data_IF_629458651635
#
_entry.id   IF_629458651635
#
_cell.length_a   1.000
_cell.length_b   1.000
_cell.length_c   1.000
_cell.angle_alpha   90.00
_cell.angle_beta   90.00
_cell.angle_gamma   90.00
#
_symmetry.space_group_name_H-M   'P 1'
#
loop_
_entity.id
_entity.type
_entity.pdbx_description
1 polymer ?
#
# COMPACT_ATOMS: atom_id res chain seq x y z
N UNK A 1 -51.56 -55.37 -14.51
CA UNK A 1 -51.27 -55.43 -13.10
C UNK A 1 -50.18 -54.93 -12.09
N UNK A 2 -49.53 -54.23 -11.60
CA UNK A 2 -48.43 -53.92 -10.80
C UNK A 2 -47.34 -52.86 -11.87
N UNK A 3 -47.82 -51.72 -10.86
CA UNK A 3 -46.98 -50.89 -10.96
C UNK A 3 -45.78 -50.56 -10.44
N UNK A 4 -44.63 -50.79 -10.45
CA UNK A 4 -43.62 -50.46 -9.32
C UNK A 4 -43.28 -49.27 -9.23
N UNK A 5 -43.18 -48.56 -8.68
CA UNK A 5 -42.74 -47.27 -7.22
C UNK A 5 -41.23 -47.29 -7.09
N UNK A 6 -41.03 -46.49 -7.44
CA UNK A 6 -39.42 -46.20 -7.25
C UNK A 6 -39.31 -45.02 -6.26
N UNK A 7 -39.48 -45.62 -5.12
CA UNK A 7 -38.97 -44.32 -3.98
C UNK A 7 -38.15 -43.82 -3.63
N UNK A 8 -37.89 -42.68 -4.42
CA UNK A 8 -36.71 -41.50 -4.43
C UNK A 8 -36.38 -40.92 -2.71
N UNK A 9 -35.40 -41.79 -2.03
CA UNK A 9 -35.31 -40.97 -0.55
C UNK A 9 -33.99 -40.25 -1.08
N UNK A 10 -34.74 -38.94 -0.92
CA UNK A 10 -34.03 -37.93 -0.36
C UNK A 10 -33.37 -37.85 1.11
N UNK A 11 -31.92 -38.31 0.73
CA UNK A 11 -31.10 -37.84 1.52
C UNK A 11 -30.41 -36.58 2.12
N UNK A 12 -31.30 -35.54 3.04
CA UNK A 12 -31.78 -34.28 3.68
C UNK A 12 -30.04 -34.39 4.28
N UNK A 13 -28.70 -34.19 3.70
CA UNK A 13 -27.95 -33.33 3.78
C UNK A 13 -27.94 -32.59 4.93
N UNK A 14 -28.15 -32.68 6.34
CA UNK A 14 -27.32 -31.75 7.45
C UNK A 14 -26.53 -30.99 6.82
N UNK A 15 -26.43 -29.29 7.28
CA UNK A 15 -25.89 -28.41 7.06
C UNK A 15 -24.96 -28.95 8.04
N UNK A 16 -23.25 -29.05 7.32
CA UNK A 16 -22.08 -29.48 8.26
C UNK A 16 -21.72 -28.02 9.23
N UNK A 17 -21.44 -28.52 10.02
CA UNK A 17 -21.57 -28.06 11.42
C UNK A 17 -20.02 -26.80 11.08
N UNK A 18 -20.16 -25.97 11.13
CA UNK A 18 -18.64 -24.81 10.70
C UNK A 18 -18.41 -25.14 12.09
N UNK A 19 -17.28 -26.29 11.68
CA UNK A 19 -16.17 -26.44 12.39
C UNK A 19 -15.02 -25.11 12.96
N UNK A 20 -15.34 -24.94 14.17
CA UNK A 20 -13.96 -23.56 14.51
C UNK A 20 -12.92 -23.68 14.03
N UNK A 21 -12.96 -22.95 13.48
CA UNK A 21 -11.53 -22.69 12.81
C UNK A 21 -10.46 -22.35 13.64
N UNK A 22 -9.56 -23.22 13.87
CA UNK A 22 -8.38 -22.92 14.62
C UNK A 22 -7.75 -21.54 14.32
N UNK A 23 -7.17 -21.39 15.53
CA UNK A 23 -6.44 -19.23 14.73
C UNK A 23 -5.53 -19.73 14.83
N UNK A 24 -4.44 -19.25 13.80
CA UNK A 24 -3.59 -19.13 12.98
C UNK A 24 -2.07 -19.66 13.85
N UNK A 25 -1.41 -20.58 13.89
CA UNK A 25 -0.33 -21.15 14.96
C UNK A 25 0.42 -20.15 15.63
N UNK A 26 1.16 -19.81 16.85
CA UNK A 26 1.95 -19.12 16.83
C UNK A 26 3.28 -19.11 15.97
N UNK A 27 3.96 -17.52 15.78
CA UNK A 27 5.25 -17.58 15.11
C UNK A 27 6.06 -18.77 15.91
N UNK A 28 7.04 -19.32 15.08
CA UNK A 28 7.64 -19.80 15.40
C UNK A 28 9.32 -19.55 16.96
N UNK A 29 9.60 -20.12 17.91
CA UNK A 29 10.31 -19.16 18.83
C UNK A 29 11.86 -18.75 17.79
N UNK A 30 11.77 -17.51 18.98
CA UNK A 30 13.30 -16.70 18.16
C UNK A 30 14.84 -17.35 18.63
N UNK A 31 15.45 -17.67 17.72
CA UNK A 31 16.77 -18.61 17.29
C UNK A 31 17.18 -17.21 17.49
N UNK A 32 17.32 -15.86 17.66
CA UNK A 32 18.38 -14.64 17.56
C UNK A 32 18.49 -14.21 15.92
N UNK A 33 19.44 -13.04 16.36
CA UNK A 33 19.87 -12.63 14.73
C UNK A 33 20.69 -13.30 13.90
N UNK A 34 19.98 -13.84 12.74
CA UNK A 34 20.39 -14.38 11.62
C UNK A 34 21.42 -14.46 11.40
N UNK A 35 22.69 -14.99 11.04
CA UNK A 35 24.11 -14.70 10.40
C UNK A 35 23.58 -15.94 9.20
N UNK A 36 24.25 -15.06 8.41
CA UNK A 36 23.78 -15.76 6.28
C UNK A 36 25.20 -16.95 6.29
N UNK A 37 24.42 -17.71 5.61
CA UNK A 37 25.66 -19.65 5.87
C UNK A 37 25.50 -19.76 4.37
N UNK A 38 26.77 -19.68 4.09
CA UNK A 38 27.59 -20.47 2.72
C UNK A 38 27.05 -19.28 1.50
N UNK A 39 27.87 -19.51 0.48
CA UNK A 39 28.38 -18.62 -0.59
C UNK A 39 27.19 -17.57 -0.78
N UNK A 40 26.30 -18.35 -1.28
CA UNK A 40 24.52 -17.71 -1.88
C UNK A 40 24.17 -16.70 -1.12
N UNK A 41 23.90 -17.38 0.12
CA UNK A 41 23.45 -15.76 1.02
C UNK A 41 24.43 -14.81 1.38
N UNK A 42 25.60 -15.49 1.62
CA UNK A 42 26.85 -14.69 1.78
C UNK A 42 27.03 -13.12 0.85
N UNK A 43 26.66 -13.38 -0.56
CA UNK A 43 26.62 -12.87 -0.96
C UNK A 43 25.62 -12.28 -1.46
N UNK A 44 24.47 -12.74 -1.39
CA UNK A 44 23.10 -11.79 -1.59
C UNK A 44 22.84 -10.55 -0.22
N UNK A 45 23.14 -11.39 0.81
CA UNK A 45 23.55 -9.62 2.07
C UNK A 45 24.80 -8.48 1.50
N UNK A 46 25.57 -9.62 1.16
CA UNK A 46 26.83 -8.34 0.46
C UNK A 46 26.16 -7.34 -0.19
N UNK A 47 25.26 -7.80 -1.23
CA UNK A 47 24.56 -7.00 -2.57
C UNK A 47 23.40 -6.28 -1.56
N UNK A 48 22.95 -6.64 -1.01
CA UNK A 48 21.62 -5.65 -0.05
C UNK A 48 22.60 -4.89 0.60
N UNK A 49 23.41 -4.92 1.67
CA UNK A 49 23.89 -3.89 2.45
C UNK A 49 24.85 -2.98 1.87
N UNK A 50 25.29 -3.23 0.31
CA UNK A 50 25.46 -2.01 -0.59
C UNK A 50 24.04 -1.64 -1.21
N UNK A 51 23.06 -2.06 -1.24
CA UNK A 51 21.76 -1.37 -1.46
C UNK A 51 21.43 -0.42 -0.34
N UNK A 52 21.56 -0.88 0.98
CA UNK A 52 21.32 -0.47 2.06
C UNK A 52 22.02 0.87 2.04
N UNK A 53 23.60 1.07 2.09
CA UNK A 53 24.00 1.91 1.86
C UNK A 53 23.67 3.30 0.82
N UNK A 54 23.19 2.90 -0.05
CA UNK A 54 22.82 4.07 -1.27
C UNK A 54 21.46 4.13 -0.72
N UNK A 55 20.98 3.65 -0.03
CA UNK A 55 19.49 3.73 0.47
C UNK A 55 19.35 4.90 1.40
N UNK A 56 20.83 4.42 2.18
CA UNK A 56 20.47 5.32 3.33
C UNK A 56 20.67 7.18 2.90
N UNK A 57 21.18 7.27 2.22
CA UNK A 57 21.56 8.79 1.27
C UNK A 57 20.62 9.01 0.20
N UNK A 58 19.57 8.11 0.07
CA UNK A 58 18.68 8.83 -0.93
C UNK A 58 17.44 9.92 -0.66
N UNK A 59 17.15 10.64 -1.54
CA UNK A 59 16.50 11.28 -1.28
C UNK A 59 15.04 10.76 -1.20
N UNK A 60 14.81 10.09 -1.48
CA UNK A 60 13.33 9.10 -1.28
C UNK A 60 13.51 9.01 0.02
N UNK A 61 14.22 8.72 0.63
CA UNK A 61 13.82 8.66 2.38
C UNK A 61 13.31 9.67 2.96
N UNK A 62 12.75 9.13 4.20
CA UNK A 62 12.14 10.46 4.77
C UNK A 62 13.18 10.40 6.39
N UNK A 63 13.91 11.41 6.51
CA UNK A 63 14.56 11.43 7.56
C UNK A 63 13.99 12.19 8.66
N UNK A 64 12.91 11.63 9.30
CA UNK A 64 11.81 11.97 10.63
C UNK A 64 12.03 10.87 11.43
N UNK A 65 12.84 11.24 12.45
CA UNK A 65 13.16 10.03 13.69
C UNK A 65 11.71 9.97 14.07
N UNK A 66 10.82 10.89 14.46
CA UNK A 66 10.07 10.67 15.09
C UNK A 66 8.76 9.71 14.22
N UNK A 67 8.76 9.87 13.27
CA UNK A 67 8.14 8.94 11.91
C UNK A 67 8.33 7.96 11.49
N UNK A 68 9.82 7.37 11.88
CA UNK A 68 10.35 6.56 12.19
C UNK A 68 10.61 5.12 12.99
N UNK A 69 10.92 6.02 14.31
CA UNK A 69 10.71 5.71 15.23
C UNK A 69 9.46 5.45 15.72
N UNK A 70 8.15 5.62 15.19
CA UNK A 70 6.76 5.16 15.27
C UNK A 70 6.96 3.96 14.68
N UNK A 71 6.81 4.12 13.35
CA UNK A 71 6.89 2.65 12.73
C UNK A 71 7.86 1.44 13.19
N UNK A 72 8.85 1.77 13.75
CA UNK A 72 9.64 0.68 14.24
C UNK A 72 9.04 0.32 15.92
N UNK A 73 8.23 1.11 16.52
CA UNK A 73 7.49 0.60 17.66
C UNK A 73 6.12 0.05 17.35
N UNK A 74 5.58 0.28 16.26
CA UNK A 74 4.69 -0.68 15.41
C UNK A 74 4.98 -1.91 15.38
N UNK A 75 6.39 -2.06 14.66
CA UNK A 75 7.22 -3.26 14.07
C UNK A 75 7.18 -4.38 15.51
N UNK A 76 7.87 -3.63 16.82
CA UNK A 76 8.17 -4.02 18.01
C UNK A 76 6.98 -4.53 18.39
N UNK A 77 5.90 -4.22 18.62
CA UNK A 77 4.87 -4.64 18.95
C UNK A 77 3.98 -5.70 18.59
N UNK A 78 4.44 -5.65 17.37
CA UNK A 78 4.04 -7.13 16.11
C UNK A 78 4.41 -8.27 16.72
N UNK A 79 5.59 -7.88 16.69
CA UNK A 79 6.73 -9.20 16.37
C UNK A 79 7.34 -9.51 17.74
N UNK A 80 7.91 -8.77 18.39
CA UNK A 80 8.28 -8.57 19.61
C UNK A 80 9.91 -7.73 19.54
N UNK A 81 10.46 -7.69 21.07
CA UNK A 81 11.80 -6.92 20.79
C UNK A 81 12.52 -7.56 20.65
N UNK A 82 13.04 -8.90 20.48
CA UNK A 82 14.24 -9.59 20.20
C UNK A 82 14.28 -9.76 18.91
N UNK A 83 13.08 -9.71 18.47
CA UNK A 83 12.93 -9.78 16.63
C UNK A 83 12.52 -8.56 16.01
N UNK A 84 12.36 -7.66 16.85
CA UNK A 84 12.16 -6.06 16.10
C UNK A 84 13.83 -5.70 15.97
N UNK A 85 14.85 -5.83 17.05
CA UNK A 85 16.32 -5.45 16.74
C UNK A 85 17.05 -6.35 16.10
N UNK A 86 16.73 -6.99 15.02
CA UNK A 86 17.13 -7.45 13.66
C UNK A 86 16.66 -6.85 12.64
N UNK A 87 15.78 -6.12 12.88
CA UNK A 87 15.63 -5.22 11.78
C UNK A 87 15.84 -3.78 11.55
N UNK A 88 16.35 -3.23 10.34
CA UNK A 88 16.49 -1.50 10.12
C UNK A 88 15.48 -1.03 9.38
N UNK A 89 14.78 -0.20 10.37
CA UNK A 89 13.32 0.21 9.56
C UNK A 89 13.71 1.88 8.37
N UNK A 90 13.24 1.67 7.40
CA UNK A 90 13.23 3.07 6.68
C UNK A 90 12.27 3.42 5.73
N UNK A 91 11.41 4.43 6.15
CA UNK A 91 10.13 5.05 5.77
C UNK A 91 10.81 5.24 4.31
N UNK A 92 10.00 5.28 3.24
CA UNK A 92 10.54 6.40 1.55
C UNK A 92 9.55 6.95 1.17
N UNK A 93 9.23 8.07 0.89
CA UNK A 93 8.44 8.88 0.21
C UNK A 93 7.82 8.41 -1.03
N UNK A 94 7.41 7.29 -1.16
CA UNK A 94 7.03 6.96 -2.57
C UNK A 94 5.22 6.49 -2.23
N UNK A 95 4.56 6.87 -3.33
CA UNK A 95 2.92 6.80 -2.71
C UNK A 95 2.65 5.69 -3.17
N UNK A 96 3.10 4.46 -3.82
CA UNK A 96 2.75 3.25 -4.08
C UNK A 96 2.59 2.36 -2.58
N UNK A 97 1.60 2.10 -2.41
CA UNK A 97 0.95 0.80 -1.28
C UNK A 97 2.18 -0.05 -1.25
N UNK A 98 3.49 -0.15 -0.58
CA UNK A 98 4.27 -0.95 -0.33
C UNK A 98 4.90 -1.54 1.02
N UNK A 99 5.84 -2.42 1.49
CA UNK A 99 6.37 -2.54 2.28
C UNK A 99 7.48 -3.62 2.01
N UNK A 100 8.50 -4.05 2.35
CA UNK A 100 9.25 -5.38 1.93
C UNK A 100 10.57 -5.25 2.71
N UNK A 101 10.95 -6.42 2.64
CA UNK A 101 12.03 -6.54 3.69
C UNK A 101 13.20 -7.64 3.13
N UNK A 102 14.67 -6.87 3.35
CA UNK A 102 15.88 -7.87 2.82
C UNK A 102 16.43 -8.56 3.96
N UNK A 103 16.64 -9.41 3.22
CA UNK A 103 17.75 -11.03 3.66
C UNK A 103 18.86 -9.87 4.77
N UNK A 104 19.56 -9.35 4.76
CA UNK A 104 20.01 -8.68 5.64
C UNK A 104 19.42 -7.81 6.73
N UNK A 105 18.04 -7.71 6.90
CA UNK A 105 17.03 -7.08 8.00
C UNK A 105 16.38 -5.44 7.56
N UNK A 106 17.07 -5.44 6.37
CA UNK A 106 16.79 -3.78 6.05
C UNK A 106 15.27 -3.99 6.16
N UNK A 107 14.26 -3.33 6.54
CA UNK A 107 12.76 -2.84 5.43
C UNK A 107 12.36 -1.92 5.43
N UNK A 108 11.79 -1.31 4.57
CA UNK A 108 11.29 -0.57 3.52
C UNK A 108 10.06 -0.22 3.54
N UNK A 109 9.46 0.48 3.81
CA UNK A 109 7.91 1.08 4.08
C UNK A 109 7.58 2.12 3.68
N UNK A 110 6.93 2.23 2.48
CA UNK A 110 6.56 3.08 1.73
C UNK A 110 5.30 4.17 2.17
N UNK A 111 5.54 5.52 2.13
CA UNK A 111 4.46 6.26 2.02
C UNK A 111 2.73 5.78 1.71
N UNK A 112 2.76 5.85 0.90
CA UNK A 112 1.84 5.12 0.20
C UNK A 112 1.13 4.02 1.27
N UNK A 113 1.94 3.12 1.91
CA UNK A 113 1.07 2.10 2.81
C UNK A 113 0.61 2.80 3.73
N UNK A 114 1.36 4.02 4.21
CA UNK A 114 0.74 4.30 5.56
C UNK A 114 0.01 5.44 5.21
N UNK A 115 -0.49 6.12 3.58
CA UNK A 115 -1.39 6.66 3.79
C UNK A 115 -2.44 6.08 3.66
N UNK A 116 -2.89 4.59 3.40
CA UNK A 116 -4.11 3.45 3.37
C UNK A 116 -4.19 2.59 4.34
N UNK A 117 -3.34 2.07 5.46
CA UNK A 117 -3.75 1.75 6.44
C UNK A 117 -4.07 2.73 7.81
N UNK A 118 -5.62 2.35 8.67
CA UNK A 118 -6.10 3.32 9.79
C UNK A 118 -5.72 3.51 10.74
N UNK A 119 -4.78 2.39 11.47
CA UNK A 119 -4.53 1.68 12.74
C UNK A 119 -3.41 1.56 12.87
N UNK A 120 -2.58 1.37 14.04
CA UNK A 120 -1.31 0.53 14.41
C UNK A 120 -0.99 -0.92 14.10
N UNK A 121 -2.92 -1.57 14.44
CA UNK A 121 -3.13 -3.00 14.16
C UNK A 121 -2.88 -2.99 12.38
N UNK A 122 -3.46 -2.38 11.60
CA UNK A 122 -3.49 -2.11 9.78
C UNK A 122 -1.76 -2.44 9.77
N UNK A 123 -0.72 -0.93 10.29
CA UNK A 123 0.22 -1.16 9.91
C UNK A 123 1.10 -2.66 10.28
N UNK A 124 0.87 -3.23 11.30
CA UNK A 124 1.85 -4.46 11.95
C UNK A 124 0.97 -5.35 11.09
N UNK A 125 -0.18 -5.39 11.01
CA UNK A 125 -0.30 -6.96 9.82
C UNK A 125 0.44 -6.65 8.40
N UNK A 126 0.88 -5.72 8.24
CA UNK A 126 1.58 -5.49 6.56
C UNK A 126 2.86 -5.55 6.94
N UNK A 127 3.55 -5.38 8.32
CA UNK A 127 5.13 -5.54 8.81
C UNK A 127 5.62 -6.91 8.86
N UNK A 128 4.53 -7.32 9.75
CA UNK A 128 4.13 -8.78 10.36
C UNK A 128 4.61 -9.59 9.20
N UNK A 129 3.72 -9.06 7.86
CA UNK A 129 3.74 -10.30 6.69
C UNK A 129 5.08 -10.10 6.43
N UNK A 130 5.66 -8.75 6.00
CA UNK A 130 6.68 -8.63 5.78
C UNK A 130 8.43 -9.11 6.53
N UNK A 131 7.79 -9.14 7.94
CA UNK A 131 9.08 -9.71 8.88
C UNK A 131 8.64 -11.80 8.29
N UNK A 132 7.45 -11.86 8.31
CA UNK A 132 7.23 -13.43 7.80
C UNK A 132 8.14 -13.94 6.75
N UNK A 133 8.22 -13.22 5.82
CA UNK A 133 9.08 -13.25 4.24
C UNK A 133 10.36 -13.16 5.00
N UNK A 134 11.09 -12.66 5.91
CA UNK A 134 12.41 -12.62 6.42
C UNK A 134 12.51 -14.07 7.03
N UNK A 135 11.69 -14.10 8.44
CA UNK A 135 12.17 -15.43 9.19
C UNK A 135 11.88 -16.64 8.14
N UNK A 136 10.94 -16.88 7.57
CA UNK A 136 10.83 -17.42 6.28
C UNK A 136 12.04 -18.15 5.22
N UNK A 137 13.19 -16.51 5.20
CA UNK A 137 14.24 -16.83 4.40
C UNK A 137 13.16 -16.97 2.89
N UNK A 138 11.76 -16.27 2.42
CA UNK A 138 11.64 -16.25 1.24
C UNK A 138 12.50 -15.69 -0.02
N UNK A 139 13.15 -14.82 0.23
CA UNK A 139 13.66 -14.42 -0.62
C UNK A 139 15.16 -15.13 -0.93
N UNK A 140 16.10 -15.45 0.16
CA UNK A 140 16.51 -16.48 0.05
C UNK A 140 16.35 -17.81 -0.97
N UNK A 141 15.17 -18.43 -0.44
CA UNK A 141 14.85 -19.31 -1.49
C UNK A 141 14.05 -19.21 -2.74
N UNK A 142 13.80 -17.84 -2.99
CA UNK A 142 13.75 -17.44 -4.11
C UNK A 142 15.42 -17.16 -4.85
N UNK A 143 16.19 -16.51 -4.43
CA UNK A 143 17.29 -16.34 -5.22
C UNK A 143 17.85 -17.70 -5.51
N UNK A 144 18.23 -19.07 -4.77
CA UNK A 144 18.74 -20.11 -5.08
C UNK A 144 18.07 -20.63 -5.92
N UNK A 145 16.68 -20.98 -6.06
CA UNK A 145 15.49 -20.69 -6.90
C UNK A 145 15.94 -20.54 -8.69
N UNK A 146 16.11 -18.75 -8.31
CA UNK A 146 17.05 -18.21 -9.70
C UNK A 146 18.16 -19.19 -10.20
N UNK A 147 19.12 -18.94 -9.07
CA UNK A 147 20.34 -19.45 -9.55
C UNK A 147 20.69 -20.43 -10.28
N UNK A 148 20.09 -21.58 -9.83
CA UNK A 148 19.77 -22.74 -10.46
C UNK A 148 19.41 -22.87 -11.48
N UNK A 149 18.26 -22.15 -11.80
CA UNK A 149 17.54 -21.73 -13.16
C UNK A 149 18.34 -21.28 -13.91
N UNK A 150 19.20 -20.05 -13.83
CA UNK A 150 19.90 -19.49 -14.48
C UNK A 150 21.28 -20.38 -14.86
N UNK A 151 21.72 -21.61 -13.90
CA UNK A 151 23.01 -22.21 -14.51
C UNK A 151 22.85 -23.09 -15.05
N UNK A 152 21.12 -23.86 -14.98
CA UNK A 152 20.24 -24.65 -15.83
C UNK A 152 20.19 -24.19 -17.53
N UNK A 153 20.13 -22.98 -17.54
CA UNK A 153 19.60 -22.40 -18.68
C UNK A 153 21.07 -22.04 -19.77
N UNK A 154 21.76 -21.70 -18.60
CA UNK A 154 23.67 -21.66 -18.93
C UNK A 154 23.93 -23.14 -19.49
N UNK A 155 23.51 -24.18 -19.03
CA UNK A 155 23.93 -25.55 -19.64
C UNK A 155 22.71 -25.96 -21.03
N UNK A 156 21.89 -25.65 -20.64
CA UNK A 156 21.06 -25.92 -21.36
C UNK A 156 21.44 -24.77 -23.18
N UNK A 157 21.77 -24.07 -22.52
CA UNK A 157 21.87 -22.83 -23.98
C UNK A 157 23.32 -23.33 -24.76
N UNK A 158 24.31 -24.08 -23.97
CA UNK A 158 25.31 -24.59 -24.52
C UNK A 158 25.28 -26.18 -25.44
N UNK A 159 24.02 -27.12 -24.73
CA UNK A 159 23.57 -27.93 -25.20
C UNK A 159 22.91 -28.02 -26.43
N UNK A 160 21.69 -26.71 -26.31
CA UNK A 160 20.80 -26.41 -27.57
C UNK A 160 21.69 -25.67 -28.54
N UNK A 161 22.65 -24.98 -28.15
CA UNK A 161 23.72 -24.27 -29.36
C UNK A 161 24.17 -25.73 -30.36
N UNK A 162 24.54 -26.92 -29.42
CA UNK A 162 24.73 -28.18 -30.85
C UNK A 162 23.63 -29.14 -30.93
N UNK A 163 22.47 -28.78 -31.04
CA UNK A 163 21.10 -28.96 -31.48
C UNK A 163 20.50 -28.71 -32.54
N UNK A 164 21.45 -27.96 -33.19
CA UNK A 164 20.80 -27.19 -34.18
C UNK A 164 19.80 -26.01 -33.93
N UNK A 165 19.47 -25.48 -35.46
CA UNK A 165 18.44 -24.37 -35.71
C UNK A 165 16.84 -24.02 -34.90
N UNK A 166 17.00 -25.70 -34.02
CA UNK A 166 15.61 -25.99 -33.49
C UNK A 166 15.62 -25.66 -31.95
N UNK A 167 16.97 -26.50 -31.82
CA UNK A 167 17.36 -26.20 -30.35
C UNK A 167 17.44 -24.35 -30.32
N UNK A 168 17.64 -23.95 -30.97
CA UNK A 168 18.19 -22.34 -29.74
C UNK A 168 17.02 -21.72 -30.13
N UNK A 169 15.62 -21.90 -31.06
CA UNK A 169 14.33 -21.32 -31.06
C UNK A 169 13.33 -21.55 -29.42
N UNK A 170 13.65 -23.39 -29.37
CA UNK A 170 13.25 -23.46 -28.03
C UNK A 170 13.97 -22.89 -26.71
N UNK A 171 15.08 -22.35 -26.78
CA UNK A 171 15.97 -21.55 -25.58
C UNK A 171 15.57 -20.30 -25.72
N UNK A 172 15.08 -19.61 -26.82
CA UNK A 172 14.61 -18.57 -26.95
C UNK A 172 13.39 -18.05 -25.65
N UNK A 173 12.59 -19.49 -26.29
CA UNK A 173 11.29 -19.24 -25.89
C UNK A 173 11.30 -19.17 -24.14
N UNK A 174 12.05 -20.13 -23.78
CA UNK A 174 12.40 -20.84 -22.62
C UNK A 174 13.28 -19.57 -21.59
N UNK A 175 14.11 -18.80 -21.67
CA UNK A 175 15.07 -17.20 -21.66
C UNK A 175 13.83 -16.30 -20.98
N UNK A 176 12.37 -16.06 -22.30
CA UNK A 176 11.53 -15.32 -21.86
C UNK A 176 10.82 -15.67 -20.86
N UNK A 177 10.68 -17.11 -20.67
CA UNK A 177 9.77 -17.42 -19.63
C UNK A 177 10.33 -17.56 -18.32
N UNK A 178 11.95 -17.78 -17.99
CA UNK A 178 12.24 -17.41 -16.98
C UNK A 178 12.24 -15.77 -16.69
N UNK A 179 12.47 -14.84 -17.46
CA UNK A 179 12.94 -13.67 -16.84
C UNK A 179 11.30 -12.33 -16.48
N UNK A 180 9.97 -13.64 -16.80
CA UNK A 180 8.74 -12.84 -16.11
C UNK A 180 8.46 -13.34 -14.75
N UNK A 181 9.21 -14.10 -14.09
CA UNK A 181 8.60 -14.91 -12.78
C UNK A 181 9.69 -14.20 -11.40
N UNK A 182 10.94 -13.14 -12.14
CA UNK A 182 11.87 -12.78 -11.35
C UNK A 182 11.31 -12.02 -10.00
N UNK A 183 9.78 -11.25 -9.38
CA UNK A 183 10.32 -10.72 -8.90
C UNK A 183 8.68 -11.04 -7.86
N UNK A 184 8.69 -12.21 -7.73
CA UNK A 184 6.55 -12.97 -7.42
C UNK A 184 6.61 -13.82 -6.52
N UNK A 185 6.38 -13.89 -5.07
CA UNK A 185 6.71 -15.19 -4.45
C UNK A 185 5.53 -16.09 -4.64
N UNK A 186 5.78 -17.02 -4.68
CA UNK A 186 4.74 -18.39 -5.19
C UNK A 186 3.64 -18.43 -3.90
N UNK A 187 2.54 -18.39 -4.21
CA UNK A 187 1.44 -18.47 -3.20
C UNK A 187 1.19 -19.23 -1.65
N UNK A 188 2.23 -20.73 -1.61
CA UNK A 188 2.77 -21.52 -0.84
C UNK A 188 3.11 -20.40 0.08
N UNK A 189 4.13 -19.70 -0.04
CA UNK A 189 4.79 -18.42 0.48
C UNK A 189 4.40 -17.82 1.12
N UNK A 190 3.55 -16.94 0.34
CA UNK A 190 2.52 -15.55 0.84
C UNK A 190 1.64 -16.55 1.61
N UNK A 191 0.79 -17.28 2.02
CA UNK A 191 0.43 -18.14 2.78
C UNK A 191 1.04 -18.53 4.15
N UNK A 192 2.51 -18.76 3.78
CA UNK A 192 3.20 -18.76 5.19
C UNK A 192 3.49 -17.80 5.65
N UNK A 193 3.84 -16.78 4.84
CA UNK A 193 3.68 -15.15 5.41
C UNK A 193 2.72 -14.68 6.36
N UNK A 194 1.54 -15.11 6.01
CA UNK A 194 -0.13 -14.40 6.78
C UNK A 194 0.29 -15.17 7.99
N UNK A 195 -0.02 -16.70 7.52
CA UNK A 195 -0.04 -17.79 8.77
C UNK A 195 1.16 -17.05 9.88
N UNK A 196 2.10 -16.47 9.58
CA UNK A 196 3.39 -16.37 10.77
C UNK A 196 2.92 -15.07 10.95
N UNK A 197 2.65 -14.00 10.06
CA UNK A 197 2.21 -12.52 10.19
C UNK A 197 1.27 -12.30 10.85
N UNK A 198 -0.19 -13.12 11.11
CA UNK A 198 -1.28 -13.15 11.91
C UNK A 198 -0.73 -14.04 12.95
N UNK A 199 0.10 -14.39 12.82
CA UNK A 199 0.21 -15.14 14.62
C UNK A 199 0.95 -14.35 15.41
N UNK A 200 1.85 -13.63 15.36
CA UNK A 200 2.71 -12.15 15.69
C UNK A 200 1.26 -10.91 15.99
N UNK A 201 0.24 -11.39 15.05
CA UNK A 201 -1.06 -9.99 15.37
C UNK A 201 -1.53 -10.84 16.83
N UNK A 202 -2.42 -12.03 16.52
CA UNK A 202 -2.62 -12.79 17.86
C UNK A 202 -2.05 -13.01 18.67
N UNK A 203 -0.78 -12.67 18.75
CA UNK A 203 -0.07 -13.26 20.47
C UNK A 203 0.59 -11.99 20.77
N UNK A 204 0.06 -10.85 19.91
CA UNK A 204 0.04 -9.13 20.36
C UNK A 204 -0.98 -8.42 20.95
N UNK A 205 -1.08 -7.69 21.76
CA UNK A 205 -2.31 -6.86 21.93
C UNK A 205 -3.01 -6.02 20.72
N UNK A 206 -2.39 -6.56 19.46
CA UNK A 206 -3.17 -5.86 18.24
C UNK A 206 -4.40 -6.51 18.19
N UNK A 207 -5.52 -5.59 17.11
CA UNK A 207 -6.17 -6.58 16.71
C UNK A 207 -6.29 -7.50 15.27
N UNK A 208 -6.16 -8.67 15.59
CA UNK A 208 -5.27 -9.94 14.21
C UNK A 208 -6.78 -9.40 13.50
N UNK A 209 -7.98 -9.08 13.38
CA UNK A 209 -8.68 -9.15 12.31
C UNK A 209 -8.14 -7.61 11.15
N UNK A 210 -7.35 -6.88 11.69
CA UNK A 210 -6.83 -5.95 10.39
C UNK A 210 -6.10 -6.29 9.61
N UNK A 211 -5.36 -7.61 9.66
CA UNK A 211 -4.86 -8.30 8.23
C UNK A 211 -6.04 -8.60 7.46
N UNK A 212 -7.28 -9.00 7.51
CA UNK A 212 -7.95 -9.30 6.56
C UNK A 212 -8.98 -7.86 5.90
N UNK A 213 -9.00 -6.85 7.25
CA UNK A 213 -9.59 -4.95 6.43
C UNK A 213 -8.39 -4.96 5.13
N UNK A 214 -7.23 -4.88 5.57
CA UNK A 214 -6.48 -4.01 4.76
C UNK A 214 -6.63 -4.62 3.07
N UNK A 215 -6.58 -6.17 3.34
CA UNK A 215 -6.89 -6.73 2.14
C UNK A 215 -8.40 -5.93 1.10
N UNK A 216 -9.29 -6.17 2.37
CA UNK A 216 -10.52 -5.91 1.68
C UNK A 216 -10.58 -3.95 1.17
N UNK A 217 -10.12 -3.14 1.70
CA UNK A 217 -9.50 -2.00 1.69
C UNK A 217 -9.06 -1.46 -0.13
N UNK A 218 -7.90 -2.46 0.07
CA UNK A 218 -7.29 -2.39 -1.16
C UNK A 218 -8.25 -2.80 -2.23
N UNK A 219 -8.61 -4.00 -1.89
CA UNK A 219 -9.66 -4.63 -3.04
C UNK A 219 -10.60 -3.37 -3.65
N UNK A 220 -11.47 -2.88 -2.51
CA UNK A 220 -12.17 -1.76 -2.87
C UNK A 220 -11.34 -0.57 -3.24
N UNK A 221 -10.51 0.11 -3.43
CA UNK A 221 -9.53 0.53 -3.99
C UNK A 221 -9.63 0.59 -5.33
N UNK A 222 -9.06 -0.67 -5.79
CA UNK A 222 -8.73 -1.18 -6.89
C UNK A 222 -10.32 -0.65 -7.96
N UNK A 223 -11.27 -1.69 -7.39
CA UNK A 223 -12.59 -1.30 -7.55
C UNK A 223 -13.28 0.04 -8.10
N UNK A 224 -12.62 0.85 -7.03
CA UNK A 224 -12.88 2.38 -7.36
C UNK A 224 -12.27 3.18 -8.74
N UNK A 225 -10.97 2.88 -8.92
CA UNK A 225 -9.73 3.04 -9.67
C UNK A 225 -10.56 2.49 -11.26
N UNK A 226 -10.79 1.33 -11.15
CA UNK A 226 -11.67 0.56 -12.21
C UNK A 226 -12.90 1.43 -13.10
N UNK A 227 -13.35 1.62 -12.02
CA UNK A 227 -15.07 1.81 -11.79
C UNK A 227 -14.89 3.64 -13.09
N UNK A 228 -13.94 4.15 -12.20
CA UNK A 228 -13.96 5.63 -12.52
C UNK A 228 -12.98 5.80 -13.70
N UNK A 229 -12.22 4.63 -14.24
CA UNK A 229 -11.60 4.45 -16.08
C UNK A 229 -12.89 3.59 -16.74
N UNK A 230 -13.88 3.50 -16.56
CA UNK A 230 -15.05 2.65 -17.42
C UNK A 230 -14.28 0.95 -17.30
N UNK A 231 -13.90 0.45 -16.62
CA UNK A 231 -13.02 -0.73 -16.48
C UNK A 231 -14.08 -1.50 -15.98
N UNK A 232 -13.93 -2.74 -16.43
CA UNK A 232 -14.65 -3.57 -15.65
C UNK A 232 -13.89 -4.22 -14.10
N UNK A 233 -14.61 -4.37 -13.65
CA UNK A 233 -13.84 -5.32 -12.10
C UNK A 233 -12.41 -5.92 -12.48
N UNK A 234 -11.37 -5.59 -12.02
CA UNK A 234 -10.05 -6.12 -11.88
C UNK A 234 -10.27 -7.35 -11.96
N UNK A 235 -9.51 -8.48 -12.05
CA UNK A 235 -9.08 -9.77 -12.32
C UNK A 235 -8.33 -9.95 -10.93
N UNK A 236 -8.45 -9.68 -9.91
CA UNK A 236 -7.46 -9.71 -8.89
C UNK A 236 -6.38 -10.89 -8.62
N UNK A 237 -6.57 -11.66 -9.59
CA UNK A 237 -5.29 -12.85 -9.91
C UNK A 237 -4.51 -12.66 -10.66
N UNK A 238 -4.65 -10.74 -11.26
CA UNK A 238 -3.53 -10.44 -12.69
C UNK A 238 -3.30 -9.06 -12.25
N UNK A 239 -3.65 -8.67 -11.16
CA UNK A 239 -3.36 -7.23 -10.81
C UNK A 239 -2.04 -6.84 -10.37
N UNK A 240 -1.17 -6.39 -11.21
CA UNK A 240 0.49 -6.15 -11.12
C UNK A 240 0.51 -4.98 -10.10
N UNK A 241 -0.27 -4.57 -9.51
CA UNK A 241 0.31 -4.11 -8.20
C UNK A 241 0.97 -4.86 -6.99
N UNK A 242 0.49 -6.37 -7.09
CA UNK A 242 0.88 -7.68 -6.81
C UNK A 242 1.95 -8.55 -7.04
N UNK A 243 3.00 -7.16 -8.31
CA UNK A 243 4.04 -8.22 -8.68
C UNK A 243 5.31 -8.93 -7.86
N UNK A 244 4.89 -8.20 -6.51
CA UNK A 244 5.91 -8.73 -5.47
C UNK A 244 4.84 -9.92 -4.66
N UNK A 245 3.55 -9.72 -4.38
CA UNK A 245 2.78 -10.59 -3.36
C UNK A 245 0.99 -10.64 -4.01
N UNK A 246 1.31 -11.64 -5.28
CA UNK A 246 -0.17 -12.02 -6.12
C UNK A 246 -1.14 -12.20 -4.32
N UNK A 247 -2.11 -11.65 -4.91
CA UNK A 247 -4.02 -11.66 -4.06
C UNK A 247 -4.18 -13.20 -4.44
N UNK A 248 -4.75 -13.46 -3.33
CA UNK A 248 -5.58 -14.64 -3.58
C UNK A 248 -6.74 -13.81 -3.06
N UNK A 249 -8.05 -14.10 -3.89
CA UNK A 249 -9.31 -13.86 -3.79
C UNK A 249 -10.25 -13.89 -2.51
N UNK A 250 -9.84 -15.21 -1.61
CA UNK A 250 -10.09 -15.64 -0.55
C UNK A 250 -9.27 -15.26 0.61
N UNK A 251 -8.08 -14.72 0.51
CA UNK A 251 -6.77 -14.17 1.25
C UNK A 251 -7.52 -13.85 2.62
N UNK A 252 -8.51 -12.45 2.45
CA UNK A 252 -8.74 -11.56 3.41
C UNK A 252 -9.75 -12.49 3.87
N UNK A 253 -10.47 -13.53 3.40
CA UNK A 253 -11.56 -14.23 3.98
C UNK A 253 -11.32 -15.95 5.24
N UNK A 254 -9.67 -15.99 4.51
CA UNK A 254 -9.41 -16.88 5.14
C UNK A 254 -8.25 -16.21 6.32
N UNK A 255 -7.82 -14.96 6.62
CA UNK A 255 -7.08 -14.12 7.66
C UNK A 255 -7.92 -13.84 8.35
N UNK A 256 -9.30 -13.31 8.24
CA UNK A 256 -10.64 -13.10 8.99
C UNK A 256 -11.01 -14.39 10.11
N UNK A 257 -11.19 -15.43 9.32
CA UNK A 257 -11.59 -16.77 9.92
C UNK A 257 -10.23 -17.27 10.92
N UNK A 258 -8.99 -17.03 10.82
CA UNK A 258 -7.80 -17.49 11.59
C UNK A 258 -7.44 -16.65 12.49
N UNK A 259 -7.99 -15.33 12.32
CA UNK A 259 -7.59 -14.23 13.70
C UNK A 259 -8.35 -14.47 14.85
N UNK A 260 -7.76 -14.27 15.97
CA UNK A 260 -8.12 -15.00 17.21
C UNK A 260 -9.19 -13.85 17.35
N UNK A 261 -10.55 -14.63 17.98
CA UNK A 261 -11.79 -14.22 18.27
C UNK A 261 -11.71 -13.52 19.35
N UNK A 262 -10.94 -14.06 20.31
CA UNK A 262 -10.87 -12.94 21.36
C UNK A 262 -10.29 -11.94 21.42
N UNK A 263 -9.36 -11.17 20.04
CA UNK A 263 -9.05 -10.19 19.33
C UNK A 263 -9.66 -8.96 19.22
N UNK A 264 -10.88 -9.37 18.83
CA UNK A 264 -11.63 -8.33 18.44
C UNK A 264 -11.99 -7.11 19.49
N UNK A 265 -11.69 -7.12 20.87
CA UNK A 265 -12.12 -6.18 20.93
C UNK A 265 -10.06 -5.43 21.79
N UNK A 266 -9.78 -5.62 21.00
CA UNK A 266 -8.28 -5.46 21.56
C UNK A 266 -7.96 -3.80 20.51
N UNK A 267 -7.46 -2.88 21.40
CA UNK A 267 -6.80 -1.92 20.86
C UNK A 267 -6.24 -1.74 19.25
N UNK A 268 -7.09 -1.14 18.70
CA UNK A 268 -6.34 -1.19 17.10
C UNK A 268 -4.95 0.24 17.43
N UNK A 269 -5.10 1.25 18.42
CA UNK A 269 -4.19 2.21 17.78
C UNK A 269 -4.21 3.43 16.74
N UNK A 270 -6.05 3.40 16.89
CA UNK A 270 -6.20 4.43 15.30
C UNK A 270 -5.77 5.62 15.86
N UNK A 271 -6.34 6.24 16.87
CA UNK A 271 -6.01 7.90 17.54
C UNK A 271 -4.36 7.67 17.15
N UNK A 272 -3.60 7.10 17.94
CA UNK A 272 -2.24 7.43 17.86
C UNK A 272 -1.53 7.08 16.45
N UNK A 273 -2.13 6.32 15.56
CA UNK A 273 -2.02 6.27 14.26
C UNK A 273 -2.10 7.73 13.53
N UNK A 274 -3.19 8.33 13.46
CA UNK A 274 -3.62 8.76 13.20
C UNK A 274 -2.75 10.24 13.78
N UNK A 275 -2.30 10.57 15.06
CA UNK A 275 -1.43 11.73 15.29
C UNK A 275 -0.41 11.84 14.85
N UNK A 276 0.44 10.46 14.94
CA UNK A 276 1.72 9.98 13.94
C UNK A 276 1.76 10.68 12.30
N UNK A 277 0.24 10.31 12.09
CA UNK A 277 0.51 10.58 10.42
C UNK A 277 -0.21 11.79 10.12
N UNK A 278 -0.47 13.02 10.93
CA UNK A 278 -0.98 13.99 10.50
C UNK A 278 -0.18 15.49 10.36
N UNK A 279 1.19 14.82 10.88
CA UNK A 279 2.60 15.97 10.05
C UNK A 279 2.48 15.46 8.22
N UNK A 280 2.40 14.25 8.11
CA UNK A 280 2.65 14.06 6.57
C UNK A 280 1.15 13.59 5.69
N UNK A 281 -0.10 13.48 6.06
CA UNK A 281 -0.89 13.57 5.47
C UNK A 281 -0.90 14.40 4.36
N UNK A 282 -1.31 15.52 4.24
CA UNK A 282 -0.70 16.29 3.35
C UNK A 282 0.51 16.26 2.45
N UNK A 283 1.34 15.87 2.51
CA UNK A 283 2.41 15.36 1.75
C UNK A 283 1.90 14.20 1.06
N UNK A 284 1.60 13.10 1.43
CA UNK A 284 0.99 12.13 1.22
C UNK A 284 -0.01 12.28 0.15
N UNK A 285 -0.56 12.98 0.66
CA UNK A 285 -2.18 13.43 -0.16
C UNK A 285 -1.66 13.91 -1.42
N UNK A 286 -0.83 14.68 -1.74
CA UNK A 286 -0.74 15.40 -2.67
C UNK A 286 0.26 14.35 -3.65
N UNK A 287 1.18 13.76 -2.96
CA UNK A 287 1.69 12.58 -3.95
C UNK A 287 0.79 11.64 -4.60
N UNK A 288 0.05 10.98 -4.00
CA UNK A 288 -1.42 10.36 -4.14
C UNK A 288 -1.63 11.11 -5.22
N UNK A 289 -2.41 12.37 -5.50
CA UNK A 289 -3.03 12.94 -6.26
C UNK A 289 -2.00 12.83 -7.74
N UNK A 290 -0.92 13.19 -7.27
CA UNK A 290 -0.21 12.98 -8.70
C UNK A 290 0.05 11.92 -9.63
N UNK A 291 -0.53 10.67 -9.13
CA UNK A 291 -0.66 9.08 -9.47
C UNK A 291 -1.62 9.48 -10.84
N UNK A 292 -2.40 10.22 -10.56
CA UNK A 292 -3.54 10.62 -12.11
C UNK A 292 -4.69 9.37 -11.92
N UNK A 293 -4.70 8.77 -10.80
CA UNK A 293 -6.03 8.02 -10.80
C UNK A 293 -7.04 8.42 -10.20
N UNK A 294 -8.13 9.06 -10.39
CA UNK A 294 -9.17 9.81 -9.79
C UNK A 294 -9.72 9.03 -8.66
N UNK A 295 -10.07 7.58 -9.34
CA UNK A 295 -10.99 6.95 -8.25
C UNK A 295 -10.49 6.24 -7.46
N UNK A 296 -8.79 6.04 -7.37
CA UNK A 296 -8.43 5.23 -5.71
C UNK A 296 -8.11 6.49 -4.79
N UNK A 297 -7.87 7.96 -5.78
CA UNK A 297 -7.47 8.88 -4.78
C UNK A 297 -8.75 9.30 -4.33
N UNK A 298 -9.98 9.60 -4.41
CA UNK A 298 -11.51 9.95 -4.42
C UNK A 298 -11.94 8.99 -3.32
N UNK A 299 -11.56 7.68 -3.63
CA UNK A 299 -11.74 6.15 -2.40
C UNK A 299 -10.64 6.73 -1.31
N UNK A 300 -9.52 7.05 -1.45
CA UNK A 300 -8.77 7.20 -0.15
C UNK A 300 -9.02 8.13 0.61
N UNK A 301 -9.20 9.29 -0.07
CA UNK A 301 -9.73 10.51 0.49
C UNK A 301 -10.73 10.33 1.61
N UNK A 302 -11.70 9.63 0.69
CA UNK A 302 -13.41 9.64 1.51
C UNK A 302 -13.15 8.94 2.56
N UNK A 303 -12.52 7.82 2.20
CA UNK A 303 -11.97 6.47 3.51
C UNK A 303 -11.49 7.04 4.63
N UNK A 304 -10.41 7.73 4.42
CA UNK A 304 -9.49 8.92 5.33
C UNK A 304 -11.08 9.88 6.41
N UNK A 305 -11.63 9.75 5.30
CA UNK A 305 -12.89 10.89 6.05
C UNK A 305 -14.03 10.02 7.10
N UNK A 306 -14.09 9.36 6.52
CA UNK A 306 -14.81 8.51 7.44
C UNK A 306 -15.15 8.96 8.85
N UNK A 307 -13.85 9.09 9.36
CA UNK A 307 -14.23 9.34 11.38
C UNK A 307 -14.08 11.19 11.29
N UNK A 308 -14.04 11.57 9.75
CA UNK A 308 -14.50 13.28 10.08
C UNK A 308 -13.90 13.73 8.88
N UNK A 309 -14.34 15.09 7.98
CA UNK A 309 -13.56 15.46 7.03
C UNK A 309 -12.66 16.72 8.07
N UNK A 310 -11.67 16.70 8.09
CA UNK A 310 -10.70 18.08 7.99
C UNK A 310 -10.12 18.93 6.98
N UNK A 311 -9.89 20.17 7.36
CA UNK A 311 -9.40 21.02 6.26
C UNK A 311 -8.16 20.62 5.19
N UNK A 312 -7.52 19.55 5.76
CA UNK A 312 -6.31 18.78 4.47
C UNK A 312 -7.48 18.14 3.43
N UNK A 313 -8.08 17.21 4.43
CA UNK A 313 -9.04 16.03 3.30
C UNK A 313 -9.87 16.80 2.17
N UNK A 314 -10.69 18.17 3.03
CA UNK A 314 -11.50 18.88 1.81
C UNK A 314 -10.53 19.83 0.99
N UNK A 315 -9.05 20.21 1.59
CA UNK A 315 -8.66 20.39 0.57
C UNK A 315 -7.80 19.75 -0.68
N UNK A 316 -7.38 18.29 -0.22
CA UNK A 316 -7.00 17.24 -1.04
C UNK A 316 -7.96 17.37 -2.27
N UNK A 317 -9.36 16.53 -1.64
CA UNK A 317 -10.57 16.31 -2.89
C UNK A 317 -10.73 17.51 -3.98
N UNK A 318 -10.76 19.00 -3.34
CA UNK A 318 -10.41 20.03 -4.25
C UNK A 318 -9.05 20.28 -5.18
N UNK A 319 -8.14 19.50 -4.81
CA UNK A 319 -7.36 19.39 -5.35
C UNK A 319 -7.76 18.29 -6.74
N UNK A 320 -7.68 17.15 -6.28
CA UNK A 320 -8.38 16.17 -7.03
C UNK A 320 -9.17 16.20 -8.39
N UNK A 321 -10.38 16.89 -7.67
CA UNK A 321 -11.30 17.46 -9.06
C UNK A 321 -10.86 18.11 -9.63
N UNK A 322 -10.20 19.64 -9.15
CA UNK A 322 -9.21 20.65 -10.02
C UNK A 322 -8.37 20.22 -10.65
N UNK A 323 -7.76 19.11 -10.69
CA UNK A 323 -6.54 18.63 -11.76
C UNK A 323 -7.05 17.70 -12.74
N UNK A 324 -8.42 17.25 -12.60
CA UNK A 324 -9.19 16.60 -13.70
C UNK A 324 -10.31 17.45 -14.84
N UNK A 325 -10.89 18.86 -13.95
CA UNK A 325 -10.53 19.97 -14.96
C UNK A 325 -11.89 19.92 -15.67
N UNK A 326 -12.64 18.89 -15.77
CA UNK A 326 -14.46 19.37 -16.01
C UNK A 326 -14.91 20.65 -15.62
N UNK A 327 -16.16 21.41 -16.43
CA UNK A 327 -16.41 22.42 -16.06
C UNK A 327 -17.04 22.08 -14.39
N UNK A 328 -18.16 21.04 -14.23
CA UNK A 328 -18.66 20.86 -13.06
C UNK A 328 -17.38 20.46 -12.03
N UNK A 329 -16.40 19.79 -12.03
CA UNK A 329 -15.42 19.61 -11.44
C UNK A 329 -14.93 20.82 -10.33
N UNK A 330 -14.62 21.83 -11.60
CA UNK A 330 -14.15 23.00 -11.13
C UNK A 330 -15.04 23.62 -10.10
N UNK A 331 -16.37 23.31 -10.02
CA UNK A 331 -17.19 24.00 -9.06
C UNK A 331 -17.14 23.12 -7.95
N UNK A 332 -17.37 22.11 -8.16
CA UNK A 332 -17.19 21.28 -7.16
C UNK A 332 -15.80 21.33 -6.01
N UNK A 333 -14.30 21.71 -7.18
CA UNK A 333 -13.44 21.67 -6.47
C UNK A 333 -13.47 23.20 -5.65
N UNK A 334 -14.41 24.12 -5.89
CA UNK A 334 -14.58 25.37 -5.26
C UNK A 334 -15.32 24.86 -3.97
N UNK A 335 -16.25 24.65 -3.76
CA UNK A 335 -16.97 23.81 -2.80
C UNK A 335 -16.06 23.31 -1.78
N UNK A 336 -15.16 22.21 -2.36
CA UNK A 336 -14.06 21.57 -1.57
C UNK A 336 -13.23 22.53 -0.95
N UNK A 337 -12.65 23.47 -1.51
CA UNK A 337 -11.76 24.46 -1.07
C UNK A 337 -12.51 25.26 0.31
N UNK A 338 -13.96 25.63 -0.52
CA UNK A 338 -14.62 26.52 0.53
C UNK A 338 -14.45 25.93 1.93
N UNK A 339 -15.10 24.65 1.87
CA UNK A 339 -15.11 23.93 3.68
C UNK A 339 -13.78 23.92 3.92
N UNK A 340 -12.63 23.62 3.30
CA UNK A 340 -11.52 23.20 3.97
C UNK A 340 -11.07 25.26 4.11
N UNK A 341 -11.50 25.70 3.71
CA UNK A 341 -11.12 27.40 4.50
C UNK A 341 -12.65 27.31 5.37
N UNK A 342 -12.78 27.16 5.65
CA UNK A 342 -14.39 27.19 6.39
C UNK A 342 -13.65 26.39 7.85
N UNK A 343 -13.24 25.10 8.17
CA UNK A 343 -12.22 24.51 8.88
C UNK A 343 -11.36 25.30 9.61
N UNK A 344 -9.93 25.65 8.59
CA UNK A 344 -9.28 26.57 8.63
C UNK A 344 -8.67 27.24 7.46
N UNK A 345 -9.09 29.00 8.16
CA UNK A 345 -9.20 29.92 7.09
C UNK A 345 -7.28 30.28 6.85
N UNK A 346 -6.43 29.92 7.48
CA UNK A 346 -4.84 29.85 7.59
C UNK A 346 -4.38 29.02 6.28
N UNK A 347 -5.06 27.65 5.83
CA UNK A 347 -4.93 27.14 4.94
C UNK A 347 -4.89 27.81 3.55
N UNK A 348 -3.71 28.16 3.54
CA UNK A 348 -2.79 29.23 2.14
C UNK A 348 -3.54 27.98 0.70
N UNK A 349 -2.55 26.93 0.87
CA UNK A 349 -2.84 26.15 -0.08
C UNK A 349 -4.57 26.38 -0.86
N UNK A 350 -5.56 25.75 0.44
CA UNK A 350 -6.66 25.68 0.59
C UNK A 350 -7.44 27.42 -0.31
N UNK A 351 -7.32 28.33 0.13
CA UNK A 351 -7.85 29.82 -0.42
C UNK A 351 -6.83 30.31 -1.77
N UNK A 352 -5.88 29.29 -2.35
CA UNK A 352 -5.31 28.92 -3.44
C UNK A 352 -6.06 28.67 -4.20
N UNK A 353 -6.54 27.37 -3.88
CA UNK A 353 -7.16 26.73 -4.98
C UNK A 353 -8.73 27.35 -4.79
N UNK A 354 -9.36 27.43 -3.76
CA UNK A 354 -10.70 27.73 -3.96
C UNK A 354 -10.32 29.75 -4.74
N UNK A 355 -9.63 30.22 -4.82
CA UNK A 355 -9.58 31.22 -5.71
C UNK A 355 -9.27 31.22 -7.29
N UNK A 356 -8.61 30.02 -7.45
CA UNK A 356 -8.16 29.69 -8.74
C UNK A 356 -9.28 29.13 -9.44
N UNK A 357 -10.00 28.14 -8.48
CA UNK A 357 -11.04 27.61 -9.13
C UNK A 357 -12.69 28.42 -9.27
N UNK A 358 -13.27 29.71 -8.77
CA UNK A 358 -13.81 30.41 -8.55
C UNK A 358 -13.19 31.65 -9.47
N UNK A 359 -12.19 31.76 -9.59
CA UNK A 359 -11.62 33.07 -11.53
C UNK A 359 -12.61 31.76 -12.63
N UNK A 360 -12.16 30.74 -12.69
CA UNK A 360 -12.44 29.86 -13.73
C UNK A 360 -13.79 29.39 -13.77
N UNK A 361 -15.08 29.53 -13.09
CA UNK A 361 -16.14 29.44 -13.00
C UNK A 361 -17.08 30.93 -13.07
N UNK A 362 -16.05 31.94 -13.28
CA UNK A 362 -17.04 33.11 -13.70
C UNK A 362 -16.96 33.82 -12.51
N UNK A 363 -17.00 33.49 -10.82
CA UNK A 363 -16.93 33.87 -9.69
C UNK A 363 -16.07 34.98 -9.17
N UNK A 364 -15.37 36.02 -9.97
CA UNK A 364 -14.68 36.28 -10.29
C UNK A 364 -14.06 37.31 -9.10
N UNK A 365 -15.11 38.08 -8.69
CA UNK A 365 -14.07 38.97 -7.01
C UNK A 365 -14.44 38.21 -6.06
N UNK A 366 -15.06 37.04 -6.01
CA UNK A 366 -14.90 36.37 -4.62
C UNK A 366 -13.77 35.41 -5.02
N UNK A 367 -13.48 34.95 -5.90
CA UNK A 367 -11.77 34.08 -6.47
C UNK A 367 -10.71 35.18 -6.15
N UNK A 368 -10.91 36.23 -6.73
CA UNK A 368 -9.90 37.70 -6.31
C UNK A 368 -9.52 37.67 -4.73
N UNK A 369 -10.84 37.45 -3.64
CA UNK A 369 -10.48 37.66 -2.36
C UNK A 369 -9.47 36.77 -1.71
N UNK A 370 -10.23 35.25 -2.26
CA UNK A 370 -9.39 34.35 -1.87
C UNK A 370 -7.74 34.16 -2.17
N UNK A 371 -7.39 35.21 -3.29
CA UNK A 371 -6.18 34.83 -3.75
C UNK A 371 -5.58 36.09 -3.06
N UNK A 372 -5.99 36.91 -2.82
CA UNK A 372 -5.42 38.16 -2.00
C UNK A 372 -4.95 37.33 -0.68
N UNK A 373 -6.12 36.64 -0.01
CA UNK A 373 -5.59 36.06 1.04
C UNK A 373 -4.88 35.06 0.86
N UNK A 374 -4.19 34.47 0.08
CA UNK A 374 -3.87 33.61 -0.47
C UNK A 374 -1.97 34.03 -0.53
N UNK A 375 -2.13 35.57 -0.87
CA UNK A 375 -1.24 36.05 -1.22
C UNK A 375 -0.63 36.51 0.22
N UNK A 376 -1.40 36.66 1.22
CA UNK A 376 -1.29 37.47 2.23
C UNK A 376 -0.62 36.39 3.39
N UNK A 377 -1.06 35.04 3.33
CA UNK A 377 -0.57 34.14 3.75
C UNK A 377 0.81 33.49 3.52
N UNK A 378 0.87 33.41 2.32
CA UNK A 378 2.16 33.14 1.54
C UNK A 378 3.06 33.90 0.33
N UNK A 379 3.43 35.07 0.84
CA UNK A 379 3.97 35.96 0.18
C UNK A 379 5.01 35.70 -0.84
N UNK A 380 5.84 34.61 -0.42
CA UNK A 380 7.43 33.84 -0.95
C UNK A 380 7.37 32.58 -1.96
N UNK A 381 5.13 32.64 -2.39
CA UNK A 381 5.38 31.42 -2.72
C UNK A 381 5.74 31.84 -3.90
N UNK A 382 6.33 30.55 -5.02
CA UNK A 382 6.90 30.44 -6.04
C UNK A 382 6.20 30.84 -7.35
N UNK A 383 4.68 30.84 -6.75
CA UNK A 383 3.73 31.28 -7.93
C UNK A 383 3.14 32.51 -7.54
N UNK A 384 3.31 33.28 -6.43
CA UNK A 384 2.74 34.47 -6.08
C UNK A 384 2.72 35.91 -7.03
N UNK A 385 3.62 35.72 -8.16
CA UNK A 385 4.16 36.80 -9.33
C UNK A 385 2.73 36.14 -10.51
N UNK A 386 2.48 34.90 -10.24
CA UNK A 386 1.58 34.21 -11.39
C UNK A 386 0.24 34.67 -10.51
N UNK A 387 -0.28 34.63 -9.72
CA UNK A 387 -1.13 34.87 -8.96
C UNK A 387 -1.56 36.65 -8.96
N UNK A 388 -0.52 37.14 -8.81
CA UNK A 388 -0.14 38.64 -8.64
C UNK A 388 -0.66 39.42 -10.27
N UNK A 389 -0.46 39.01 -11.23
CA UNK A 389 -0.93 39.10 -12.83
C UNK A 389 -2.69 38.69 -12.79
N UNK A 390 -2.87 37.23 -12.66
CA UNK A 390 -4.14 37.29 -12.52
C UNK A 390 -5.36 38.14 -11.90
N UNK A 391 -4.68 38.67 -10.54
CA UNK A 391 -4.98 39.66 -9.75
C UNK A 391 -5.11 41.11 -10.70
N UNK A 392 -4.24 41.52 -11.34
CA UNK A 392 -4.01 43.04 -11.90
C UNK A 392 -5.35 42.77 -12.97
N UNK A 393 -5.43 41.81 -13.93
CA UNK A 393 -6.03 41.76 -14.93
C UNK A 393 -7.89 41.66 -14.59
N UNK A 394 -7.78 40.87 -12.96
CA UNK A 394 -9.21 41.26 -12.57
C UNK A 394 -9.06 42.80 -12.51
N UNK A 395 -8.44 43.21 -11.80
CA UNK A 395 -8.48 44.84 -11.72
C UNK A 395 -8.65 45.98 -13.11
N UNK A 396 -8.01 45.21 -13.65
CA UNK A 396 -8.45 46.27 -15.28
C UNK A 396 -9.49 45.94 -16.23
N UNK A 397 -10.38 44.48 -15.60
CA UNK A 397 -11.58 44.44 -16.44
C UNK A 397 -12.83 44.87 -15.83
N UNK A 398 -12.57 45.77 -15.00
CA UNK A 398 -13.69 47.01 -14.22
C UNK A 398 -13.44 48.31 -15.26
#
# INVERSE_FOLDING_TARGET
MNAALTALALALAAPGGAGATKPAPPPPPYAGVYQPQGVDEIGLWREDDEREAKLAHSPLVIHDEALTGYVCRVLCAAVGEDRCNATRVYVVRVPVFNASMSPNGTMLVYSGLLLRVRSESELAAVLGHEFGHFEKRHLLSQFKARRTGTDLLSWAAVLGSMAGPQGARSFNDLQLSVLGNIYRFGRDQEREADLVGLGYLNASTMRPGAASRVWRTLIQEREASAAARGLRKPDFNRVAFFDSHPPDGERADYLYALAAPDGETRDEGTERYAAAMAPWLPPFLDDQIKLNDFGASDFIITHLAESGWTAPLWRARGDLFRRRGQPRDLMNAADFYAKAVALDPQLAEAQRGLGLSLVKTGRTMEGAAALRRYLHLKPGAADAAMIGMILSTIGEAK
#
